data_IF_936276187860
#
_entry.id   IF_936276187860
#
_cell.length_a   1.000
_cell.length_b   1.000
_cell.length_c   1.000
_cell.angle_alpha   90.00
_cell.angle_beta   90.00
_cell.angle_gamma   90.00
#
_symmetry.space_group_name_H-M   'P 1'
#
loop_
_entity.id
_entity.type
_entity.pdbx_description
1 polymer ?
#
# COMPACT_ATOMS: atom_id res chain seq x y z
N UNK A 1 34.48 -15.42 -15.56
CA UNK A 1 33.20 -15.50 -15.91
C UNK A 1 32.10 -14.39 -15.52
N UNK A 2 31.44 -14.64 -16.42
CA UNK A 2 30.18 -13.29 -15.94
C UNK A 2 29.43 -13.39 -15.04
N UNK A 3 29.22 -12.59 -13.94
CA UNK A 3 28.83 -12.31 -12.83
C UNK A 3 27.74 -12.23 -13.77
N UNK A 4 26.36 -13.42 -12.92
CA UNK A 4 25.32 -13.55 -13.02
C UNK A 4 24.69 -12.13 -12.44
N UNK A 5 24.10 -11.12 -12.90
CA UNK A 5 23.68 -9.88 -12.54
C UNK A 5 22.23 -10.23 -11.35
N UNK A 6 21.52 -9.31 -10.38
CA UNK A 6 20.22 -9.38 -9.88
C UNK A 6 19.45 -10.66 -10.86
N UNK A 7 18.84 -10.82 -10.58
CA UNK A 7 17.24 -11.78 -10.73
C UNK A 7 16.74 -11.66 -10.01
N UNK A 8 15.47 -10.85 -10.43
CA UNK A 8 14.31 -10.94 -9.77
C UNK A 8 12.85 -12.79 -10.11
N UNK A 9 12.63 -13.06 -9.13
CA UNK A 9 12.02 -14.74 -9.31
C UNK A 9 10.57 -14.59 -9.31
N UNK A 10 9.82 -13.47 -8.51
CA UNK A 10 8.64 -13.16 -7.80
C UNK A 10 8.49 -11.55 -7.39
N UNK A 11 6.98 -11.62 -7.53
CA UNK A 11 6.77 -10.32 -6.64
C UNK A 11 5.51 -10.64 -6.06
N UNK A 12 5.05 -9.81 -4.67
CA UNK A 12 4.32 -10.28 -3.60
C UNK A 12 3.88 -9.32 -3.12
N UNK A 13 2.86 -8.62 -3.02
CA UNK A 13 1.55 -8.37 -4.04
C UNK A 13 1.99 -7.89 -5.90
N UNK A 14 1.22 -8.49 -6.54
CA UNK A 14 1.81 -8.11 -7.97
C UNK A 14 0.97 -7.04 -8.13
N UNK A 15 -0.18 -6.43 -7.47
CA UNK A 15 -1.14 -4.98 -7.90
C UNK A 15 -1.02 -4.30 -6.32
N UNK A 16 -1.68 -3.28 -7.01
CA UNK A 16 -2.10 -2.16 -5.55
C UNK A 16 -2.75 -0.42 -6.24
N UNK A 17 -3.02 0.22 -5.20
CA UNK A 17 -3.60 1.15 -5.66
C UNK A 17 -2.70 2.62 -6.38
N UNK A 18 -3.35 3.40 -7.03
CA UNK A 18 -2.45 4.49 -7.03
C UNK A 18 -1.92 5.53 -6.37
N UNK A 19 -2.57 5.59 -5.13
CA UNK A 19 -2.03 5.87 -3.77
C UNK A 19 -1.00 5.23 -3.22
N UNK A 20 -0.67 4.64 -3.83
CA UNK A 20 0.82 3.45 -2.83
C UNK A 20 0.42 2.97 -1.65
N UNK A 21 1.52 2.70 -1.04
CA UNK A 21 1.59 2.17 -0.01
C UNK A 21 1.58 0.85 0.74
N UNK A 22 1.76 -0.12 -0.29
CA UNK A 22 1.04 -1.51 -0.43
C UNK A 22 2.71 -2.25 -0.42
N UNK A 23 3.32 -2.72 0.54
CA UNK A 23 4.37 -3.56 0.87
C UNK A 23 4.95 -4.31 0.25
N UNK A 24 5.65 -4.19 -1.04
CA UNK A 24 5.98 -4.81 -2.03
C UNK A 24 7.05 -5.67 -1.93
N UNK A 25 7.15 -7.04 -1.72
CA UNK A 25 8.20 -8.17 -1.26
C UNK A 25 8.40 -8.19 -2.74
N UNK A 26 9.74 -8.58 -3.02
CA UNK A 26 10.49 -8.98 -4.18
C UNK A 26 11.82 -9.81 -4.27
N UNK A 27 11.72 -11.32 -4.76
CA UNK A 27 11.89 -12.40 -4.34
C UNK A 27 12.82 -12.65 -5.31
N UNK A 28 13.97 -12.95 -5.15
CA UNK A 28 15.24 -13.04 -5.81
C UNK A 28 16.55 -13.17 -5.69
N UNK A 29 17.89 -13.15 -6.26
CA UNK A 29 19.21 -13.49 -6.21
C UNK A 29 19.91 -12.49 -6.95
N UNK A 30 21.12 -12.58 -5.97
CA UNK A 30 22.26 -11.38 -6.60
C UNK A 30 21.88 -10.60 -5.88
N UNK A 31 20.74 -9.82 -5.05
CA UNK A 31 20.86 -8.48 -4.43
C UNK A 31 22.01 -8.02 -3.51
N UNK A 32 22.63 -7.06 -2.91
CA UNK A 32 23.47 -6.28 -1.70
C UNK A 32 22.59 -7.11 -0.57
N UNK A 33 23.74 -6.72 0.25
CA UNK A 33 23.73 -7.49 1.57
C UNK A 33 22.71 -6.01 2.59
N UNK A 34 23.70 -5.22 1.88
CA UNK A 34 23.17 -4.00 2.64
C UNK A 34 24.18 -3.49 3.72
N UNK A 35 25.47 -4.24 3.55
CA UNK A 35 26.14 -4.10 4.57
C UNK A 35 27.98 -4.39 3.73
N UNK A 36 27.57 -2.49 3.14
CA UNK A 36 28.49 -2.70 1.94
C UNK A 36 28.07 -2.42 0.27
N UNK A 37 27.41 -2.81 0.17
CA UNK A 37 26.11 -3.22 -0.91
C UNK A 37 25.34 -2.23 -0.98
N UNK A 38 24.29 -1.80 -1.94
CA UNK A 38 23.38 -1.04 -2.13
C UNK A 38 22.14 -1.60 -2.74
N UNK A 39 21.53 -1.60 -2.62
CA UNK A 39 20.13 -1.74 -3.60
C UNK A 39 19.28 -0.67 -3.77
N UNK A 40 18.99 -0.47 -5.09
CA UNK A 40 18.12 0.60 -5.30
C UNK A 40 16.69 0.07 -6.15
N UNK A 41 14.95 -0.05 -5.36
CA UNK A 41 14.15 -0.88 -6.19
C UNK A 41 13.59 -0.15 -6.60
N UNK A 42 12.90 0.08 -7.66
CA UNK A 42 12.03 0.96 -8.45
C UNK A 42 11.03 0.08 -9.27
N UNK A 43 9.69 0.68 -9.40
CA UNK A 43 8.73 0.45 -10.14
C UNK A 43 8.35 1.79 -11.32
N UNK A 44 8.29 1.09 -12.41
CA UNK A 44 8.94 2.10 -13.46
C UNK A 44 9.89 2.85 -13.53
N UNK A 45 9.98 4.44 -13.39
CA UNK A 45 10.55 5.40 -12.78
C UNK A 45 11.01 5.47 -11.80
N UNK A 46 9.99 5.29 -10.79
CA UNK A 46 9.88 5.67 -9.55
C UNK A 46 10.68 4.79 -8.19
N UNK A 47 10.82 5.62 -7.26
CA UNK A 47 11.98 4.84 -6.53
C UNK A 47 11.12 4.23 -5.62
N UNK A 48 11.10 3.33 -5.17
CA UNK A 48 10.41 2.51 -3.99
C UNK A 48 11.56 2.18 -3.02
N UNK A 49 11.50 3.14 -1.72
CA UNK A 49 12.56 3.22 -0.99
C UNK A 49 12.52 1.42 -0.14
N UNK A 50 13.67 1.12 -0.10
CA UNK A 50 14.45 -0.49 0.25
C UNK A 50 14.19 -0.22 2.06
N UNK A 51 13.47 -0.84 2.41
CA UNK A 51 13.33 -1.19 4.17
C UNK A 51 14.36 -1.93 4.74
N UNK A 52 15.52 -1.67 4.73
CA UNK A 52 16.32 -2.46 4.85
C UNK A 52 16.33 -3.28 6.10
N UNK A 53 15.44 -3.37 6.92
CA UNK A 53 15.44 -4.42 8.36
C UNK A 53 14.84 -5.63 7.72
N UNK A 54 13.76 -5.94 6.92
CA UNK A 54 13.03 -6.17 5.88
C UNK A 54 14.04 -7.40 4.77
N UNK A 55 14.58 -6.89 4.28
CA UNK A 55 15.53 -6.78 3.16
C UNK A 55 16.83 -7.72 3.32
N UNK A 56 16.60 -9.18 2.03
CA UNK A 56 18.04 -9.49 2.71
C UNK A 56 18.62 -9.78 1.20
N UNK A 57 19.93 -10.49 1.03
CA UNK A 57 20.43 -10.83 -0.14
C UNK A 57 19.43 -11.52 -1.65
N UNK A 58 18.59 -12.18 -1.01
CA UNK A 58 17.21 -12.74 -2.05
C UNK A 58 16.08 -11.91 -1.88
N UNK A 59 15.94 -11.45 -0.89
CA UNK A 59 14.56 -10.75 -0.69
C UNK A 59 14.91 -8.94 -0.35
N UNK A 60 13.93 -8.22 -1.44
CA UNK A 60 14.06 -6.78 -1.07
C UNK A 60 12.49 -6.15 -0.76
N UNK A 61 12.36 -5.45 0.28
CA UNK A 61 10.73 -4.95 0.42
C UNK A 61 11.00 -3.66 0.65
N UNK A 62 9.39 -3.34 -0.11
CA UNK A 62 9.33 -1.37 0.21
C UNK A 62 7.78 -1.42 0.30
N UNK A 63 7.73 0.06 0.46
CA UNK A 63 6.66 0.22 0.44
C UNK A 63 5.81 0.70 -1.06
N UNK A 64 5.09 0.84 -1.94
CA UNK A 64 4.74 1.47 -3.15
C UNK A 64 4.66 2.81 -3.28
N UNK A 65 5.21 3.30 -4.34
CA UNK A 65 5.19 4.64 -4.14
C UNK A 65 3.90 5.32 -4.70
N UNK A 66 3.40 6.72 -4.56
CA UNK A 66 2.30 7.26 -5.10
C UNK A 66 2.36 6.85 -7.03
N UNK A 67 1.43 6.80 -7.58
CA UNK A 67 1.46 6.45 -8.81
C UNK A 67 0.07 7.50 -9.27
N UNK A 68 1.16 8.74 -9.91
CA UNK A 68 0.41 9.32 -10.92
C UNK A 68 0.36 9.53 -11.96
N UNK A 69 -0.92 8.17 -12.72
CA UNK A 69 -0.92 8.24 -14.12
C UNK A 69 -1.29 9.52 -14.95
N UNK A 70 -0.23 9.80 -15.67
CA UNK A 70 0.10 11.25 -16.77
C UNK A 70 -1.31 10.97 -17.56
N UNK A 71 -1.50 9.84 -18.16
CA UNK A 71 -2.47 9.87 -19.29
C UNK A 71 -4.12 9.44 -18.66
N UNK A 72 -3.80 9.00 -17.32
CA UNK A 72 -5.49 8.83 -16.07
C UNK A 72 -6.12 7.74 -16.66
N UNK A 73 -5.26 6.49 -17.06
CA UNK A 73 -5.56 5.45 -17.17
C UNK A 73 -5.96 4.54 -15.35
N UNK A 74 -6.80 3.48 -15.56
CA UNK A 74 -7.21 3.05 -14.37
C UNK A 74 -6.35 1.92 -14.28
N UNK A 75 -5.38 1.25 -15.31
CA UNK A 75 -5.12 0.11 -15.36
C UNK A 75 -3.67 -0.03 -15.92
N UNK A 76 -2.59 0.10 -15.26
CA UNK A 76 -1.28 0.02 -15.46
C UNK A 76 0.13 -1.08 -14.94
N UNK A 77 -0.04 -1.70 -15.65
CA UNK A 77 1.91 -2.11 -15.86
C UNK A 77 2.83 -1.57 -15.37
N UNK A 78 3.96 -1.50 -14.63
CA UNK A 78 5.50 -1.24 -14.56
C UNK A 78 6.23 -2.16 -14.09
N UNK A 79 7.15 -2.17 -14.73
CA UNK A 79 8.40 -3.09 -14.40
C UNK A 79 9.23 -2.48 -13.10
N UNK A 80 9.35 -3.81 -12.58
CA UNK A 80 9.96 -3.86 -11.24
C UNK A 80 11.92 -4.03 -11.48
N UNK A 81 12.64 -2.97 -10.90
CA UNK A 81 14.02 -3.18 -11.59
C UNK A 81 14.68 -3.13 -10.23
N UNK A 82 15.69 -3.68 -9.54
CA UNK A 82 16.74 -3.51 -9.16
C UNK A 82 17.90 -3.13 -9.34
N UNK A 83 18.37 -1.93 -8.74
CA UNK A 83 20.28 -2.00 -9.03
C UNK A 83 20.98 -2.20 -8.17
N UNK A 84 22.13 -2.49 -8.11
CA UNK A 84 22.76 -3.29 -6.93
C UNK A 84 24.07 -2.34 -7.52
N UNK A 85 24.49 -1.38 -5.94
CA UNK A 85 25.73 -1.12 -6.84
C UNK A 85 25.70 0.07 -7.77
N UNK A 86 24.58 0.72 -7.84
CA UNK A 86 24.67 1.64 -9.38
C UNK A 86 24.78 1.12 -10.82
N UNK A 87 25.02 -0.10 -10.94
CA UNK A 87 26.00 -0.69 -12.07
C UNK A 87 24.82 -2.42 -12.59
N UNK A 88 24.49 -3.24 -11.41
CA UNK A 88 23.58 -3.66 -12.46
C UNK A 88 22.35 -4.26 -11.96
N UNK A 89 21.65 -3.78 -13.42
CA UNK A 89 20.24 -3.76 -13.20
C UNK A 89 19.57 -5.45 -13.43
N UNK A 90 18.49 -5.63 -12.48
CA UNK A 90 18.11 -7.13 -12.51
C UNK A 90 17.55 -7.80 -14.13
N UNK A 91 17.66 -8.95 -14.02
CA UNK A 91 16.73 -10.03 -14.96
C UNK A 91 15.84 -10.52 -14.56
N UNK A 92 14.59 -10.64 -14.92
CA UNK A 92 13.63 -11.29 -15.01
C UNK A 92 13.58 -12.62 -15.34
N UNK A 93 13.65 -13.71 -14.62
CA UNK A 93 13.71 -14.76 -14.83
C UNK A 93 12.88 -16.01 -15.37
N UNK A 94 11.62 -15.61 -15.54
CA UNK A 94 10.37 -16.38 -16.10
C UNK A 94 9.21 -15.48 -15.75
N UNK A 95 8.56 -14.75 -15.08
CA UNK A 95 7.67 -14.08 -14.27
C UNK A 95 7.64 -12.92 -14.93
N UNK A 96 6.66 -12.25 -15.43
CA UNK A 96 6.38 -10.91 -15.35
C UNK A 96 6.54 -9.95 -14.13
N UNK A 97 7.87 -9.10 -14.04
CA UNK A 97 7.91 -8.55 -12.93
C UNK A 97 6.97 -6.78 -12.81
N UNK A 98 5.98 -6.88 -13.31
CA UNK A 98 5.58 -5.77 -13.58
C UNK A 98 4.39 -5.85 -12.18
N UNK A 99 4.47 -4.49 -11.97
CA UNK A 99 3.63 -4.31 -10.66
C UNK A 99 2.23 -3.55 -11.44
N UNK A 100 1.24 -4.29 -10.83
CA UNK A 100 -0.02 -3.83 -11.57
C UNK A 100 -0.44 -2.03 -10.61
N UNK A 101 -0.32 -1.28 -10.64
CA UNK A 101 -1.27 0.15 -10.57
C UNK A 101 -2.78 -0.31 -11.15
N UNK A 102 -3.75 0.04 -10.17
CA UNK A 102 -5.07 -0.49 -10.68
C UNK A 102 -5.57 0.52 -10.17
N UNK A 103 -6.38 2.14 -10.42
CA UNK A 103 -7.03 2.97 -9.76
C UNK A 103 -8.55 1.87 -9.09
N UNK A 104 -8.76 1.06 -9.43
CA UNK A 104 -9.75 0.33 -8.42
C UNK A 104 -9.34 -0.20 -7.40
N UNK A 105 -8.20 -0.04 -6.98
CA UNK A 105 -8.07 -0.75 -5.99
C UNK A 105 -7.26 0.71 -5.07
N UNK A 106 -7.61 1.89 -5.35
CA UNK A 106 -7.61 3.44 -4.45
C UNK A 106 -8.74 3.39 -4.35
N UNK A 107 -8.44 3.28 -2.76
CA UNK A 107 -9.77 3.62 -1.87
C UNK A 107 -10.09 5.06 -2.23
N UNK A 108 -11.03 5.59 -2.19
CA UNK A 108 -11.87 7.10 -2.02
C UNK A 108 -13.03 7.02 -1.06
N UNK A 109 -13.08 8.10 -0.16
CA UNK A 109 -13.86 8.13 0.86
C UNK A 109 -14.73 9.64 -0.42
N UNK A 110 -16.04 8.64 -0.33
CA UNK A 110 -17.22 9.62 -0.33
C UNK A 110 -17.22 10.53 -0.18
N UNK A 111 -18.06 9.98 1.41
CA UNK A 111 -18.94 11.42 2.65
C UNK A 111 -18.58 10.69 3.67
N UNK A 112 -18.82 11.21 4.31
CA UNK A 112 -18.61 10.96 6.14
C UNK A 112 -20.49 11.23 6.24
N UNK A 113 -21.32 9.68 7.11
CA UNK A 113 -22.88 9.57 6.96
C UNK A 113 -23.34 10.43 8.29
N UNK A 114 -22.36 10.23 9.60
CA UNK A 114 -22.41 10.53 10.79
C UNK A 114 -22.03 12.03 10.90
N UNK A 115 -22.64 12.71 11.29
CA UNK A 115 -22.47 14.28 11.52
C UNK A 115 -21.31 14.12 13.04
N UNK A 116 -20.42 14.27 13.09
CA UNK A 116 -19.18 14.55 14.27
C UNK A 116 -20.53 14.62 16.09
N UNK A 117 -21.06 13.56 16.08
CA UNK A 117 -22.43 13.17 17.49
C UNK A 117 -21.32 13.51 18.67
N UNK A 118 -21.59 14.58 19.73
CA UNK A 118 -21.14 14.77 20.98
C UNK A 118 -21.25 13.47 21.39
N UNK A 119 -20.11 12.42 21.35
CA UNK A 119 -20.37 11.29 22.70
C UNK A 119 -20.84 10.22 21.58
N UNK A 120 -20.53 10.65 20.18
CA UNK A 120 -20.44 8.54 19.66
C UNK A 120 -19.00 8.88 19.18
N UNK A 121 -18.36 7.63 19.37
CA UNK A 121 -16.85 6.83 18.84
C UNK A 121 -16.75 6.32 17.95
N UNK A 122 -18.28 5.94 17.01
CA UNK A 122 -17.65 5.62 15.70
C UNK A 122 -18.14 6.75 14.83
N UNK A 123 -16.95 6.98 13.74
CA UNK A 123 -17.39 7.42 12.74
C UNK A 123 -18.12 6.40 11.49
N UNK A 124 -18.79 7.31 10.45
CA UNK A 124 -19.58 5.73 9.64
C UNK A 124 -18.96 6.86 8.00
N UNK A 125 -18.61 6.22 7.48
CA UNK A 125 -17.81 6.92 6.09
C UNK A 125 -18.82 5.84 4.93
N UNK A 126 -18.98 6.86 3.48
CA UNK A 126 -19.02 6.27 2.38
C UNK A 126 -17.91 6.26 1.80
N UNK A 127 -17.68 5.31 1.09
CA UNK A 127 -16.31 5.11 -0.29
C UNK A 127 -16.14 3.98 -0.92
N UNK A 128 -15.62 3.88 -1.54
CA UNK A 128 -15.36 2.79 -2.98
C UNK A 128 -14.04 2.30 -2.37
N UNK A 129 -13.73 0.89 -2.51
CA UNK A 129 -12.76 -0.54 -2.73
C UNK A 129 -12.32 -0.64 -1.11
N UNK A 130 -12.56 -0.33 -0.52
CA UNK A 130 -12.16 -0.30 0.93
C UNK A 130 -12.35 -1.63 0.95
N UNK A 131 -12.31 -3.28 0.50
CA UNK A 131 -12.26 -4.39 0.77
C UNK A 131 -11.45 -5.28 -0.40
N UNK A 132 -10.48 -3.82 -1.24
CA UNK A 132 -9.52 -4.92 -2.00
C UNK A 132 -8.21 -5.25 -1.10
N UNK A 133 -8.07 -4.48 -0.11
CA UNK A 133 -6.65 -4.85 0.68
C UNK A 133 -6.58 -5.59 1.50
N UNK A 134 -7.57 -6.32 2.06
CA UNK A 134 -8.31 -7.46 2.55
C UNK A 134 -7.63 -8.67 2.28
N UNK A 135 -8.02 -8.72 1.16
CA UNK A 135 -7.82 -10.04 0.17
C UNK A 135 -6.33 -10.10 0.04
N UNK A 136 -5.52 -8.81 -0.04
CA UNK A 136 -4.08 -8.93 -0.16
C UNK A 136 -3.01 -8.52 0.91
N UNK A 137 -3.90 -8.31 1.50
CA UNK A 137 -3.13 -8.72 3.28
C UNK A 137 -2.26 -7.17 3.37
N UNK A 138 -2.70 -6.24 3.24
CA UNK A 138 -2.92 -4.40 3.24
C UNK A 138 -4.05 -3.56 4.06
N UNK A 139 -4.12 -3.32 5.04
CA UNK A 139 -4.71 -2.52 5.83
C UNK A 139 -5.11 -1.12 4.62
N UNK A 140 -6.08 -0.63 5.51
CA UNK A 140 -6.16 0.44 5.24
C UNK A 140 -6.15 1.35 6.05
N UNK A 141 -5.50 2.63 6.04
CA UNK A 141 -5.73 3.82 7.36
C UNK A 141 -6.18 5.16 7.55
N UNK A 142 -7.32 4.90 8.09
CA UNK A 142 -7.42 7.00 8.12
C UNK A 142 -7.07 7.60 9.76
N UNK A 143 -6.93 8.90 9.35
CA UNK A 143 -6.71 9.48 10.44
C UNK A 143 -7.38 11.25 10.45
N UNK A 144 -8.09 11.97 11.34
CA UNK A 144 -8.66 12.54 11.37
C UNK A 144 -8.01 13.81 12.53
N UNK A 145 -8.08 14.58 11.75
CA UNK A 145 -7.67 16.29 12.25
C UNK A 145 -6.16 16.43 12.47
N UNK A 146 -5.55 17.53 12.65
CA UNK A 146 -4.52 18.00 12.99
C UNK A 146 -3.28 17.54 14.11
N UNK A 147 -4.24 16.62 14.53
CA UNK A 147 -3.24 15.44 15.88
C UNK A 147 -2.89 14.06 14.80
N UNK A 148 -3.67 13.42 13.70
CA UNK A 148 -3.54 12.84 13.04
C UNK A 148 -4.29 11.52 13.71
N UNK A 149 -5.08 11.56 14.47
CA UNK A 149 -5.95 10.86 15.41
C UNK A 149 -6.57 9.72 14.21
N UNK A 150 -5.84 8.29 15.02
CA UNK A 150 -6.16 7.18 14.32
C UNK A 150 -7.69 6.83 14.09
N UNK A 151 -8.17 7.05 13.15
CA UNK A 151 -9.72 6.52 12.93
C UNK A 151 -9.43 4.59 13.00
N UNK A 152 -9.93 3.89 14.15
CA UNK A 152 -9.70 2.57 13.78
C UNK A 152 -10.95 1.42 13.33
N UNK A 153 -9.99 1.68 12.20
CA UNK A 153 -11.00 0.07 11.66
C UNK A 153 -11.12 -1.29 11.46
N UNK A 154 -10.18 -1.79 12.34
CA UNK A 154 -9.70 -2.73 12.66
C UNK A 154 -9.76 -2.57 14.30
N UNK A 155 -10.55 -2.53 15.27
CA UNK A 155 -10.62 -2.70 16.62
C UNK A 155 -10.08 -3.96 17.30
N UNK A 156 -10.13 -4.83 16.42
CA UNK A 156 -9.12 -6.27 17.18
C UNK A 156 -8.34 -6.44 15.85
N UNK A 157 -6.97 -6.38 16.56
CA UNK A 157 -5.65 -6.71 16.05
C UNK A 157 -5.62 -7.96 14.90
N UNK A 158 -6.54 -9.01 14.88
CA UNK A 158 -6.62 -10.42 14.33
C UNK A 158 -8.26 -9.94 12.96
N UNK A 159 -8.06 -8.73 13.08
CA UNK A 159 -9.28 -8.68 11.85
C UNK A 159 -8.90 -8.12 10.41
N UNK A 160 -9.02 -8.90 9.65
CA UNK A 160 -8.59 -8.85 7.94
C UNK A 160 -9.62 -7.62 7.06
N UNK A 161 -10.22 -7.97 7.51
CA UNK A 161 -11.35 -6.41 7.18
C UNK A 161 -11.90 -5.20 7.98
N UNK A 162 -12.42 -4.02 7.34
CA UNK A 162 -12.54 -3.13 7.94
C UNK A 162 -13.95 -3.65 8.67
N UNK A 163 -14.23 -2.80 9.81
CA UNK A 163 -15.83 -2.54 10.52
C UNK A 163 -16.78 -2.41 9.44
N UNK A 164 -17.71 -3.18 9.07
CA UNK A 164 -18.57 -3.23 7.34
C UNK A 164 -19.72 -2.72 8.21
N UNK A 165 -20.47 -1.62 7.71
CA UNK A 165 -21.92 -1.29 8.32
C UNK A 165 -22.59 -1.91 6.71
N UNK A 166 -22.15 -2.05 5.90
CA UNK A 166 -23.35 -2.54 4.32
C UNK A 166 -22.58 -2.04 3.20
N UNK A 167 -22.33 -3.13 2.64
CA UNK A 167 -22.52 -3.51 0.77
C UNK A 167 -23.41 -2.94 0.07
N UNK A 168 -23.36 -1.51 -0.37
CA UNK A 168 -24.24 -1.20 -1.34
C UNK A 168 -23.81 -1.89 -3.29
N UNK A 169 -23.36 -3.08 -3.18
CA UNK A 169 -22.40 -3.02 -4.67
C UNK A 169 -21.43 -2.29 -5.34
N UNK A 170 -21.15 -2.64 -6.67
CA UNK A 170 -20.30 -2.14 -7.16
C UNK A 170 -18.93 -1.63 -6.58
N UNK A 171 -18.24 -1.80 -5.64
CA UNK A 171 -17.03 -1.45 -4.95
C UNK A 171 -17.35 -0.57 -3.61
N UNK A 172 -18.99 0.04 -3.81
CA UNK A 172 -19.12 1.07 -2.57
C UNK A 172 -19.61 0.47 -1.40
N UNK A 173 -19.26 0.81 -0.18
CA UNK A 173 -20.27 0.26 0.86
C UNK A 173 -19.66 1.45 1.83
N UNK A 174 -20.45 1.35 3.01
CA UNK A 174 -20.17 2.13 4.53
C UNK A 174 -19.48 1.22 5.28
N UNK A 175 -18.14 1.95 6.07
CA UNK A 175 -16.98 1.59 6.58
C UNK A 175 -17.23 2.15 7.52
N UNK A 176 -17.60 1.73 9.23
CA UNK A 176 -17.38 2.60 10.68
C UNK A 176 -16.09 2.35 10.72
N UNK A 177 -14.93 3.23 11.54
CA UNK A 177 -13.97 3.12 12.34
C UNK A 177 -14.89 4.16 13.74
N UNK A 178 -13.80 3.51 14.60
CA UNK A 178 -13.53 4.24 15.93
C UNK A 178 -12.49 5.16 16.32
N UNK A 179 -12.58 6.02 17.23
CA UNK A 179 -11.91 7.27 17.45
C UNK A 179 -12.29 7.37 18.85
N UNK A 180 -11.13 8.00 19.64
CA UNK A 180 -10.65 7.79 20.77
C UNK A 180 -11.80 8.90 21.46
N UNK A 181 -11.25 10.45 21.06
CA UNK A 181 -12.12 11.81 21.50
C UNK A 181 -11.95 12.48 20.25
N UNK A 182 -12.69 12.02 19.28
CA UNK A 182 -13.05 13.70 18.24
C UNK A 182 -13.80 14.61 18.84
N UNK A 183 -13.62 15.66 18.86
CA UNK A 183 -14.53 17.08 19.91
C UNK A 183 -15.22 17.50 18.54
N UNK A 184 -16.17 17.69 18.38
CA UNK A 184 -16.97 18.65 17.79
C UNK A 184 -16.34 20.32 17.21
N UNK A 185 -15.63 19.83 15.58
CA UNK A 185 -15.27 20.70 14.86
C UNK A 185 -15.02 20.42 13.44
N UNK A 186 -14.10 21.09 12.77
CA UNK A 186 -14.46 20.71 11.35
C UNK A 186 -12.70 20.04 10.81
N UNK A 187 -12.44 18.93 10.65
CA UNK A 187 -11.21 18.31 10.59
C UNK A 187 -10.54 17.82 9.19
N UNK A 188 -9.25 17.96 9.10
CA UNK A 188 -8.77 17.54 8.09
C UNK A 188 -9.44 15.93 7.83
N UNK A 189 -8.91 14.92 7.02
CA UNK A 189 -8.76 13.46 6.60
C UNK A 189 -8.07 13.32 5.81
N UNK A 190 -6.93 12.52 6.16
CA UNK A 190 -5.85 11.73 5.64
C UNK A 190 -6.31 9.83 5.22
N UNK A 191 -6.11 9.34 4.36
CA UNK A 191 -6.15 7.71 3.95
C UNK A 191 -4.69 7.72 3.13
N UNK A 192 -4.72 6.62 3.69
CA UNK A 192 -3.36 6.10 3.80
C UNK A 192 -3.44 4.52 3.35
N UNK A 193 -2.68 4.20 2.73
CA UNK A 193 -2.34 2.53 2.40
C UNK A 193 -1.46 2.00 3.17
N UNK A 194 -1.70 1.11 4.28
CA UNK A 194 -0.49 0.59 4.89
C UNK A 194 -0.67 -0.91 5.67
N UNK A 195 0.73 -1.14 4.99
CA UNK A 195 1.08 -2.80 5.25
C UNK A 195 1.47 -2.71 6.71
N UNK A 196 0.44 -3.69 7.48
CA UNK A 196 0.36 -3.95 8.45
C UNK A 196 1.35 -5.48 8.87
N UNK A 197 2.89 -5.47 8.86
CA UNK A 197 3.40 -6.34 9.65
C UNK A 197 4.71 -6.40 10.16
N UNK A 198 5.02 -5.34 11.53
CA UNK A 198 6.13 -5.17 11.93
C UNK A 198 5.52 -4.74 13.34
#
# INVERSE_FOLDING_TARGET
GASAGPVITRLSPTIGGHGGGVRLTVTGTGFGDGFGSTNELFIGTMACEVLQFYSTPTQLVCDTPEFRDPDGEDDVYLPVTVVVDGHEVSECGRNDCDFRYYRGHSPVLGRIDTPALAGSRTLVTYGRSWWYGADQAWRYEMRFGPNDERCDLYPEDDDEEPIQHEATGGHWGLVACRTDELAAGYYNVTMNVASDRG
#
